data_IF_321484598382
#
_entry.id   IF_321484598382
#
_cell.length_a   1.000
_cell.length_b   1.000
_cell.length_c   1.000
_cell.angle_alpha   90.00
_cell.angle_beta   90.00
_cell.angle_gamma   90.00
#
_symmetry.space_group_name_H-M   'P 1'
#
loop_
_entity.id
_entity.type
_entity.pdbx_description
1 polymer ?
#
# COMPACT_ATOMS: atom_id res chain seq x y z
N UNK A 1 25.62 -18.59 -4.43
CA UNK A 1 24.99 -17.27 -3.76
C UNK A 1 24.34 -17.72 -2.22
N UNK A 2 24.27 -16.59 -1.31
CA UNK A 2 23.57 -17.17 0.47
C UNK A 2 22.96 -15.96 0.54
N UNK A 3 21.54 -16.28 0.36
CA UNK A 3 20.90 -15.40 0.96
C UNK A 3 20.23 -15.71 2.63
N UNK A 4 19.56 -14.45 3.17
CA UNK A 4 19.15 -14.96 4.57
C UNK A 4 17.60 -14.22 4.43
N UNK A 5 16.99 -15.42 4.47
CA UNK A 5 15.19 -15.17 4.61
C UNK A 5 14.90 -14.72 5.92
N UNK A 6 13.94 -13.48 6.60
CA UNK A 6 13.84 -13.68 7.73
C UNK A 6 12.51 -15.20 8.04
N UNK A 7 12.51 -15.74 9.17
CA UNK A 7 11.01 -16.03 9.29
C UNK A 7 10.94 -16.07 10.81
N UNK A 8 9.64 -15.43 10.98
CA UNK A 8 9.14 -15.08 12.33
C UNK A 8 10.79 -13.97 12.62
N UNK A 9 11.01 -14.15 14.00
CA UNK A 9 12.06 -14.00 14.67
C UNK A 9 13.45 -14.00 14.40
N UNK A 10 13.72 -15.55 13.62
CA UNK A 10 14.55 -15.90 13.21
C UNK A 10 15.47 -15.46 11.61
N UNK A 11 16.82 -15.51 11.75
CA UNK A 11 17.18 -15.31 10.51
C UNK A 11 17.96 -16.70 9.74
N UNK A 12 17.12 -17.39 8.38
CA UNK A 12 17.59 -18.33 8.18
C UNK A 12 18.34 -18.42 7.11
N UNK A 13 19.74 -18.80 6.94
CA UNK A 13 21.01 -19.04 5.79
C UNK A 13 20.07 -19.60 4.56
N UNK A 14 19.61 -19.40 3.32
CA UNK A 14 19.55 -20.19 2.42
C UNK A 14 21.03 -19.97 1.43
N UNK A 15 21.04 -21.45 1.07
CA UNK A 15 22.06 -21.34 -0.27
C UNK A 15 21.46 -21.49 -1.46
N UNK A 16 21.63 -20.62 -2.36
CA UNK A 16 21.13 -21.14 -3.98
C UNK A 16 22.20 -21.42 -4.69
N UNK A 17 22.04 -22.44 -5.68
CA UNK A 17 23.33 -22.66 -6.39
C UNK A 17 22.96 -21.26 -7.61
N UNK A 18 24.15 -20.58 -7.92
CA UNK A 18 24.29 -19.70 -8.85
C UNK A 18 23.40 -20.39 -10.36
N UNK A 19 23.70 -21.42 -10.84
CA UNK A 19 23.20 -22.07 -11.94
C UNK A 19 21.66 -22.07 -12.14
N UNK A 20 20.95 -21.52 -10.69
CA UNK A 20 19.32 -21.83 -10.90
C UNK A 20 18.88 -20.24 -10.59
N UNK A 21 19.72 -19.18 -10.28
CA UNK A 21 19.89 -18.00 -9.98
C UNK A 21 19.52 -17.25 -11.20
N UNK A 22 17.91 -17.16 -11.46
CA UNK A 22 18.16 -16.21 -12.44
C UNK A 22 17.77 -14.46 -12.58
N UNK A 23 17.41 -14.04 -11.34
CA UNK A 23 17.79 -12.80 -10.86
C UNK A 23 17.76 -12.88 -9.03
N UNK A 24 17.85 -11.27 -8.85
CA UNK A 24 17.57 -11.10 -7.22
C UNK A 24 17.05 -9.89 -7.20
N UNK A 25 15.75 -9.65 -6.80
CA UNK A 25 14.95 -8.86 -6.82
C UNK A 25 15.06 -8.51 -5.52
N UNK A 26 15.63 -7.11 -5.19
CA UNK A 26 15.68 -6.24 -3.80
C UNK A 26 14.84 -5.06 -4.06
N UNK A 27 13.75 -4.45 -3.19
CA UNK A 27 12.74 -3.79 -2.51
C UNK A 27 14.06 -2.49 -2.51
N UNK A 28 13.68 -1.89 -2.94
CA UNK A 28 14.90 -0.34 -2.60
C UNK A 28 14.35 0.32 -1.35
N UNK A 29 15.39 0.01 -0.55
CA UNK A 29 15.18 0.86 0.89
C UNK A 29 15.87 2.17 0.61
N UNK A 30 14.24 3.08 0.16
CA UNK A 30 14.03 4.67 0.39
C UNK A 30 13.75 4.36 1.95
N UNK A 31 13.89 5.94 2.46
CA UNK A 31 13.73 6.61 3.67
C UNK A 31 12.41 6.80 3.39
N UNK A 32 11.45 6.35 4.56
CA UNK A 32 10.47 6.81 4.98
C UNK A 32 10.10 8.09 5.24
N UNK A 33 10.23 9.10 4.01
CA UNK A 33 9.72 10.53 4.31
C UNK A 33 8.13 10.67 3.98
N UNK A 34 7.38 10.91 5.48
CA UNK A 34 5.83 11.38 5.02
C UNK A 34 5.25 12.42 3.94
N UNK A 35 6.66 13.46 3.66
CA UNK A 35 5.93 14.18 2.76
C UNK A 35 6.35 14.01 1.29
N UNK A 36 7.15 13.16 1.53
CA UNK A 36 7.73 12.14 -0.16
C UNK A 36 6.40 11.10 -0.25
N UNK A 37 6.24 10.18 0.87
CA UNK A 37 4.96 9.67 1.06
C UNK A 37 3.69 10.03 -0.09
N UNK A 38 3.32 11.35 0.11
CA UNK A 38 1.99 12.09 0.23
C UNK A 38 2.25 12.66 -0.93
N UNK A 39 3.22 12.86 -1.42
CA UNK A 39 3.69 13.50 -3.10
C UNK A 39 3.04 12.49 -3.82
N UNK A 40 4.24 10.77 -3.55
CA UNK A 40 4.21 9.78 -4.53
C UNK A 40 2.59 9.57 -4.73
N UNK A 41 2.03 9.54 -3.56
CA UNK A 41 0.45 9.12 -3.49
C UNK A 41 -0.08 9.63 -4.27
N UNK A 42 -0.03 11.17 -4.54
CA UNK A 42 -0.72 12.04 -5.10
C UNK A 42 -0.38 12.55 -6.75
N UNK A 43 0.73 11.80 -6.96
CA UNK A 43 1.76 11.88 -7.92
C UNK A 43 1.18 10.06 -8.97
N UNK A 44 0.92 9.42 -7.92
CA UNK A 44 0.56 7.83 -8.85
C UNK A 44 -1.49 8.13 -8.95
N UNK A 45 -2.00 8.70 -8.10
CA UNK A 45 -3.53 9.25 -8.35
C UNK A 45 -3.40 9.90 -9.48
N UNK A 46 -2.33 10.40 -9.81
CA UNK A 46 -2.38 11.64 -11.47
C UNK A 46 -2.10 10.42 -12.64
N UNK A 47 -1.27 9.48 -12.26
CA UNK A 47 -0.69 8.69 -13.74
C UNK A 47 -1.59 7.89 -14.38
N UNK A 48 -1.44 8.22 -15.93
CA UNK A 48 -2.10 7.15 -16.97
C UNK A 48 -2.52 5.74 -16.32
N UNK A 49 -2.05 4.94 -15.37
CA UNK A 49 -2.56 3.80 -14.78
C UNK A 49 -4.04 4.13 -14.22
N UNK A 50 -4.52 5.15 -13.94
CA UNK A 50 -5.77 5.23 -13.37
C UNK A 50 -6.64 6.75 -13.94
N UNK A 51 -6.33 7.00 -15.12
CA UNK A 51 -6.83 8.40 -15.53
C UNK A 51 -8.02 8.35 -15.34
N UNK A 52 -8.97 7.63 -15.30
CA UNK A 52 -10.22 7.67 -15.03
C UNK A 52 -10.82 7.53 -13.09
N UNK A 53 -9.97 7.59 -12.60
CA UNK A 53 -10.26 7.21 -10.95
C UNK A 53 -11.48 8.23 -10.98
N UNK A 54 -11.28 9.49 -10.82
CA UNK A 54 -12.16 10.57 -10.41
C UNK A 54 -13.34 10.06 -11.29
N UNK A 55 -13.71 10.01 -13.03
CA UNK A 55 -14.61 9.78 -13.26
C UNK A 55 -15.24 8.63 -12.89
N UNK A 56 -15.02 7.41 -12.56
CA UNK A 56 -15.30 6.38 -11.76
C UNK A 56 -15.87 6.75 -10.67
N UNK A 57 -15.90 7.21 -10.12
CA UNK A 57 -16.36 7.43 -8.69
C UNK A 57 -17.41 8.66 -8.39
N UNK A 58 -17.16 9.30 -9.54
CA UNK A 58 -18.10 10.88 -9.72
C UNK A 58 -19.20 10.42 -9.49
N UNK A 59 -20.30 11.02 -8.08
CA UNK A 59 -21.63 10.86 -7.94
C UNK A 59 -21.85 9.26 -7.74
N UNK A 60 -21.38 8.10 -7.26
CA UNK A 60 -21.09 6.66 -6.82
C UNK A 60 -21.22 6.64 -5.50
N UNK A 61 -21.46 5.39 -5.28
CA UNK A 61 -21.39 5.54 -3.67
C UNK A 61 -20.46 4.56 -3.63
N UNK A 62 -18.96 4.63 -2.58
CA UNK A 62 -17.75 4.39 -2.79
C UNK A 62 -17.93 3.78 -1.53
N UNK A 63 -17.04 2.59 -1.29
CA UNK A 63 -16.91 1.74 -0.25
C UNK A 63 -15.40 1.62 0.11
N UNK A 64 -14.69 2.24 0.93
CA UNK A 64 -12.89 2.47 1.31
C UNK A 64 -12.98 1.32 2.04
N UNK A 65 -12.23 0.36 2.00
CA UNK A 65 -11.38 -0.62 2.74
C UNK A 65 -10.28 -0.42 3.51
N UNK A 66 -10.36 -0.27 4.87
CA UNK A 66 -9.08 -0.36 5.48
C UNK A 66 -8.52 -1.24 6.59
N UNK A 67 -7.19 -1.31 6.30
CA UNK A 67 -6.78 -2.56 7.14
C UNK A 67 -6.26 -1.53 8.40
N UNK A 68 -6.53 -3.04 9.46
CA UNK A 68 -6.48 -2.40 10.96
C UNK A 68 -5.31 -1.88 11.41
N UNK A 69 -4.55 -1.60 12.00
CA UNK A 69 -3.55 -0.81 12.88
C UNK A 69 -2.41 -1.85 13.08
N UNK A 70 -2.65 -3.38 12.88
CA UNK A 70 -1.54 -3.81 13.21
C UNK A 70 -0.66 -4.56 11.63
N UNK A 71 -1.40 -3.64 10.45
CA UNK A 71 -0.60 -3.81 9.48
C UNK A 71 0.02 -2.42 9.12
N UNK A 72 1.33 -2.25 9.04
CA UNK A 72 2.24 -0.93 8.82
C UNK A 72 2.20 -0.51 7.29
N UNK A 73 0.79 0.28 7.42
CA UNK A 73 0.42 1.19 6.49
C UNK A 73 0.40 2.49 6.60
N UNK A 74 0.89 2.91 6.01
CA UNK A 74 0.89 5.04 5.87
C UNK A 74 -1.11 5.36 5.74
N UNK A 75 -1.74 4.54 6.78
CA UNK A 75 -3.44 5.12 5.98
C UNK A 75 -3.87 6.11 5.87
N UNK A 76 -3.23 6.96 6.95
CA UNK A 76 -3.54 8.43 7.31
C UNK A 76 -3.19 9.22 5.99
N UNK A 77 -1.81 9.21 5.58
CA UNK A 77 -1.07 9.72 4.62
C UNK A 77 -1.90 9.59 3.10
N UNK A 78 -2.63 7.95 3.02
CA UNK A 78 -3.05 7.38 2.17
C UNK A 78 -4.84 8.15 1.52
N UNK A 79 -5.37 8.30 3.05
CA UNK A 79 -6.96 8.81 2.87
C UNK A 79 -5.98 10.56 2.46
N UNK A 80 -5.53 10.87 2.92
CA UNK A 80 -5.32 12.58 2.91
C UNK A 80 -5.12 12.89 1.46
N UNK A 81 -4.39 11.93 0.90
CA UNK A 81 -4.06 11.58 -0.49
C UNK A 81 -5.19 11.96 -1.49
N UNK A 82 -6.41 10.91 -1.11
CA UNK A 82 -7.65 10.88 -1.88
C UNK A 82 -8.63 11.53 -1.38
N UNK A 83 -8.72 12.33 -0.46
CA UNK A 83 -9.72 12.79 -0.04
C UNK A 83 -10.28 13.96 -0.52
N UNK A 84 -9.55 14.80 -1.58
CA UNK A 84 -10.08 15.91 -2.55
C UNK A 84 -11.07 14.77 -3.41
N UNK A 85 -10.55 13.85 -4.08
CA UNK A 85 -11.22 12.95 -5.23
C UNK A 85 -12.66 12.65 -4.61
N UNK A 86 -12.42 12.03 -3.27
CA UNK A 86 -13.53 11.83 -2.32
C UNK A 86 -15.07 12.47 -2.47
N UNK A 87 -14.36 13.89 -2.27
CA UNK A 87 -15.68 14.79 -2.30
C UNK A 87 -16.55 14.97 -3.36
N UNK A 88 -15.88 13.97 -4.61
CA UNK A 88 -17.22 14.27 -5.93
C UNK A 88 -18.25 12.87 -5.61
N UNK A 89 -17.79 12.07 -4.87
CA UNK A 89 -18.64 10.82 -4.34
C UNK A 89 -20.02 11.20 -4.14
N UNK A 90 -20.99 10.59 -4.29
CA UNK A 90 -22.54 10.91 -3.39
C UNK A 90 -22.79 10.33 -2.28
N UNK A 91 -21.78 9.27 -1.16
CA UNK A 91 -21.66 8.86 -0.46
C UNK A 91 -20.07 8.00 -0.14
N UNK A 92 -19.40 8.08 0.86
CA UNK A 92 -18.58 7.46 1.13
C UNK A 92 -18.60 6.42 2.41
N UNK A 93 -18.45 5.50 2.34
CA UNK A 93 -18.38 3.96 3.69
C UNK A 93 -16.93 3.59 3.69
N UNK A 94 -16.53 3.66 4.59
CA UNK A 94 -15.30 3.10 5.52
C UNK A 94 -15.67 1.89 6.20
N UNK A 95 -14.83 1.18 5.73
CA UNK A 95 -14.79 -0.51 6.13
C UNK A 95 -13.34 -0.95 7.22
N UNK A 96 -13.14 -0.85 8.31
CA UNK A 96 -12.10 -1.42 8.77
C UNK A 96 -12.18 -3.20 8.88
N UNK A 97 -11.12 -3.47 7.95
CA UNK A 97 -11.29 -5.05 7.93
C UNK A 97 -9.90 -5.70 8.71
N UNK A 98 -10.81 -6.16 10.25
CA UNK A 98 -9.59 -6.75 10.99
C UNK A 98 -9.69 -7.75 10.87
N UNK A 99 -9.87 -8.68 9.78
CA UNK A 99 -9.64 -10.10 9.71
C UNK A 99 -10.19 -11.60 11.19
N UNK A 100 -9.42 -11.34 11.65
CA UNK A 100 -9.25 -12.37 13.13
C UNK A 100 -9.25 -11.67 14.02
N UNK A 101 -8.28 -10.18 13.92
CA UNK A 101 -8.07 -9.17 14.55
C UNK A 101 -9.46 -8.70 15.70
N UNK A 102 -9.32 -8.40 16.65
CA UNK A 102 -10.70 -7.37 17.59
C UNK A 102 -10.46 -5.85 17.18
N UNK A 103 -11.02 -5.23 17.02
CA UNK A 103 -11.11 -3.81 16.02
C UNK A 103 -10.52 -3.03 17.07
N UNK A 104 -9.96 -2.08 16.96
CA UNK A 104 -8.95 -0.99 18.10
C UNK A 104 -9.29 0.41 17.16
#
# INVERSE_FOLDING_TARGET
MRITLHYDTAKVPVEVPEDNLSGLIVPQQEQADRTRNTQILSETLQTPCFPEFQTIIQERRLCVLLADATRDLPTADCLDAIAPQLKSCSTVQFILCTGTHTAQ
#
